data_IF_932929839055
#
_entry.id   IF_932929839055
#
_cell.length_a   1.000
_cell.length_b   1.000
_cell.length_c   1.000
_cell.angle_alpha   90.00
_cell.angle_beta   90.00
_cell.angle_gamma   90.00
#
_symmetry.space_group_name_H-M   'P 1'
#
loop_
_entity.id
_entity.type
_entity.pdbx_description
1 polymer ?
#
# COMPACT_ATOMS: atom_id res chain seq x y z
N UNK A 1 6.65 -50.31 -5.63
CA UNK A 1 6.04 -48.70 -5.42
C UNK A 1 5.15 -48.66 -6.44
N UNK A 2 4.01 -48.39 -5.24
CA UNK A 2 3.06 -48.22 -5.87
C UNK A 2 2.56 -46.61 -6.07
N UNK A 3 2.52 -46.46 -7.70
CA UNK A 3 2.61 -44.98 -7.96
C UNK A 3 1.53 -44.03 -7.10
N UNK A 4 1.37 -43.78 -6.16
CA UNK A 4 0.78 -42.52 -5.22
C UNK A 4 0.62 -40.94 -5.86
N UNK A 5 -0.34 -41.23 -6.18
CA UNK A 5 -0.93 -39.76 -6.57
C UNK A 5 -0.44 -38.37 -5.96
N UNK A 6 -0.05 -37.21 -6.60
CA UNK A 6 0.47 -36.21 -5.74
C UNK A 6 -0.64 -35.64 -4.44
N UNK A 7 0.51 -35.06 -3.55
CA UNK A 7 -0.13 -34.71 -2.65
C UNK A 7 -0.71 -33.20 -2.91
N UNK A 8 0.31 -32.44 -3.72
CA UNK A 8 0.02 -31.64 -4.47
C UNK A 8 0.44 -31.33 -5.88
N UNK A 9 -0.63 -30.27 -6.40
CA UNK A 9 -0.13 -30.21 -7.66
C UNK A 9 0.49 -28.35 -7.89
N UNK A 10 1.34 -27.78 -9.13
CA UNK A 10 1.47 -26.21 -9.29
C UNK A 10 1.44 -26.09 -10.65
N UNK A 11 0.64 -25.12 -11.03
CA UNK A 11 0.36 -24.64 -12.24
C UNK A 11 0.74 -23.31 -12.86
N UNK A 12 1.94 -23.15 -13.50
CA UNK A 12 1.81 -21.91 -13.91
C UNK A 12 0.26 -21.36 -14.93
N UNK A 13 0.83 -20.01 -14.26
CA UNK A 13 -0.27 -19.19 -14.66
C UNK A 13 0.01 -18.56 -16.16
N UNK A 14 -0.27 -19.23 -17.21
CA UNK A 14 0.61 -19.00 -18.51
C UNK A 14 -0.10 -17.93 -19.32
N UNK A 15 -1.53 -17.57 -18.96
CA UNK A 15 -1.76 -15.89 -19.49
C UNK A 15 -1.14 -14.97 -18.70
N UNK A 16 -0.77 -14.96 -17.44
CA UNK A 16 -0.40 -13.77 -16.78
C UNK A 16 1.27 -13.77 -17.09
N UNK A 17 1.78 -15.12 -17.24
CA UNK A 17 2.99 -15.14 -17.79
C UNK A 17 3.46 -13.92 -18.75
N UNK A 18 2.77 -14.76 -19.83
CA UNK A 18 2.92 -14.10 -21.29
C UNK A 18 2.66 -12.44 -20.98
N UNK A 19 0.99 -12.16 -20.57
CA UNK A 19 1.01 -10.49 -20.05
C UNK A 19 2.50 -9.97 -19.31
N UNK A 20 2.89 -10.53 -18.34
CA UNK A 20 3.88 -10.15 -17.47
C UNK A 20 5.32 -9.86 -18.59
N UNK A 21 5.32 -11.00 -19.14
CA UNK A 21 7.07 -10.49 -19.93
C UNK A 21 6.74 -9.76 -21.03
N UNK A 22 5.73 -9.71 -21.99
CA UNK A 22 5.18 -8.92 -23.05
C UNK A 22 5.69 -7.75 -21.90
N UNK A 23 4.76 -6.94 -20.72
CA UNK A 23 4.93 -6.00 -20.23
C UNK A 23 6.30 -5.45 -20.22
N UNK A 24 7.09 -6.83 -19.27
CA UNK A 24 8.49 -6.32 -19.11
C UNK A 24 9.49 -5.57 -20.12
N UNK A 25 9.17 -6.42 -21.30
CA UNK A 25 9.95 -6.02 -22.25
C UNK A 25 9.54 -4.44 -22.99
N UNK A 26 8.03 -4.58 -23.15
CA UNK A 26 7.61 -3.10 -23.38
C UNK A 26 8.13 -2.01 -23.09
N UNK A 27 7.54 -1.79 -21.60
CA UNK A 27 8.38 -1.12 -20.24
C UNK A 27 9.68 -0.93 -20.51
N UNK A 28 11.13 -2.34 -20.35
CA UNK A 28 12.00 -1.98 -20.48
C UNK A 28 12.65 -1.38 -22.23
N UNK A 29 11.69 -1.28 -23.08
CA UNK A 29 12.59 -0.47 -24.10
C UNK A 29 12.05 0.44 -24.13
N UNK A 30 10.78 1.08 -23.53
CA UNK A 30 10.24 2.70 -23.32
C UNK A 30 11.59 3.24 -21.96
N UNK A 31 11.84 2.24 -21.28
CA UNK A 31 12.90 3.01 -19.93
C UNK A 31 14.08 3.38 -20.44
N UNK A 32 14.58 2.57 -21.80
CA UNK A 32 15.70 2.24 -22.57
C UNK A 32 15.77 3.88 -23.47
N UNK A 33 14.88 4.00 -23.97
CA UNK A 33 14.37 5.03 -24.83
C UNK A 33 14.54 6.59 -24.09
N UNK A 34 13.90 6.32 -22.70
CA UNK A 34 14.28 7.81 -21.71
C UNK A 34 15.22 7.98 -21.35
N UNK A 35 15.89 6.63 -21.23
CA UNK A 35 17.74 7.09 -20.56
C UNK A 35 18.16 7.92 -21.91
N UNK A 36 18.47 7.21 -22.95
CA UNK A 36 18.95 7.68 -24.22
C UNK A 36 18.56 9.33 -24.15
N UNK A 37 17.48 9.49 -24.49
CA UNK A 37 16.93 11.30 -24.10
C UNK A 37 17.44 11.81 -23.15
N UNK A 38 17.35 11.42 -22.13
CA UNK A 38 18.09 12.09 -20.79
C UNK A 38 19.86 12.13 -20.77
N UNK A 39 20.31 10.86 -21.94
CA UNK A 39 21.96 11.23 -21.86
C UNK A 39 21.94 12.54 -22.62
N UNK A 40 21.64 12.19 -23.65
CA UNK A 40 21.33 13.11 -24.91
C UNK A 40 21.33 14.40 -24.53
N UNK A 41 20.12 14.70 -23.82
CA UNK A 41 19.81 16.16 -23.13
C UNK A 41 20.82 16.69 -22.36
N UNK A 42 21.39 15.76 -21.35
CA UNK A 42 22.79 15.95 -20.85
C UNK A 42 23.79 16.55 -21.39
N UNK A 43 24.10 15.75 -22.18
CA UNK A 43 25.51 16.15 -23.15
C UNK A 43 25.37 17.39 -23.97
N UNK A 44 23.75 17.79 -24.30
CA UNK A 44 23.94 19.21 -24.98
C UNK A 44 23.81 19.92 -23.76
N UNK A 45 22.96 20.17 -22.76
CA UNK A 45 23.61 21.32 -21.64
C UNK A 45 24.91 21.42 -21.26
N UNK A 46 25.63 20.20 -20.78
CA UNK A 46 27.42 20.51 -20.46
C UNK A 46 27.87 20.69 -21.53
N UNK A 47 27.23 21.18 -23.36
CA UNK A 47 28.56 21.58 -24.31
C UNK A 47 27.63 22.51 -24.85
N UNK A 48 26.91 23.46 -24.30
CA UNK A 48 26.02 24.72 -24.35
C UNK A 48 26.46 25.28 -22.57
N UNK A 49 26.63 24.98 -22.19
CA UNK A 49 27.57 25.01 -20.44
C UNK A 49 26.25 26.34 -19.59
N UNK A 50 24.73 25.00 -19.93
CA UNK A 50 23.57 25.89 -19.28
C UNK A 50 23.72 25.41 -17.72
N UNK A 51 24.27 26.12 -17.17
CA UNK A 51 24.36 25.71 -15.82
C UNK A 51 23.25 26.07 -14.67
N UNK A 52 22.00 26.50 -15.39
CA UNK A 52 20.74 26.46 -14.92
C UNK A 52 19.87 25.17 -14.78
N UNK A 53 19.89 24.81 -16.11
CA UNK A 53 19.69 23.20 -16.03
C UNK A 53 20.37 22.25 -16.34
N UNK A 54 21.12 22.11 -16.01
CA UNK A 54 22.04 20.82 -14.80
C UNK A 54 21.94 20.00 -14.20
N UNK A 55 21.34 20.91 -12.81
CA UNK A 55 20.91 20.53 -11.53
C UNK A 55 19.63 19.89 -11.40
N UNK A 56 18.69 20.18 -12.31
CA UNK A 56 17.21 20.14 -12.42
C UNK A 56 17.52 18.58 -13.14
N UNK A 57 18.46 18.56 -14.22
CA UNK A 57 18.53 17.30 -14.98
C UNK A 57 19.10 16.36 -14.58
N UNK A 58 20.15 16.50 -13.82
CA UNK A 58 20.89 15.56 -12.64
C UNK A 58 19.88 14.43 -12.09
N UNK A 59 18.80 15.69 -10.58
CA UNK A 59 18.31 14.97 -10.28
C UNK A 59 17.25 14.21 -10.61
N UNK A 60 16.27 14.63 -12.10
CA UNK A 60 15.46 13.99 -12.42
C UNK A 60 16.37 12.73 -13.12
N UNK A 61 17.37 12.79 -13.37
CA UNK A 61 18.21 11.23 -14.10
C UNK A 61 18.39 10.72 -12.52
N UNK A 62 18.93 10.40 -11.73
CA UNK A 62 18.85 9.95 -10.37
C UNK A 62 17.55 9.48 -9.82
N UNK A 63 16.25 10.63 -9.87
CA UNK A 63 14.92 9.60 -9.37
C UNK A 63 14.62 8.71 -10.78
N UNK A 64 14.56 9.09 -12.09
CA UNK A 64 14.34 7.85 -12.74
C UNK A 64 15.13 6.41 -12.70
N UNK A 65 16.40 6.24 -12.68
CA UNK A 65 17.57 5.64 -12.49
C UNK A 65 17.07 4.96 -10.72
N UNK A 66 16.69 5.62 -9.95
CA UNK A 66 15.92 4.71 -8.79
C UNK A 66 14.37 3.94 -8.94
N UNK A 67 14.18 4.90 -9.44
CA UNK A 67 12.67 4.24 -9.93
C UNK A 67 12.99 2.98 -10.88
N UNK A 68 13.53 2.99 -12.16
CA UNK A 68 14.17 1.96 -12.66
C UNK A 68 14.46 0.60 -12.39
N UNK A 69 15.69 1.35 -10.63
CA UNK A 69 15.72 -0.06 -10.27
C UNK A 69 15.18 -1.23 -9.46
N UNK A 70 14.17 0.12 -8.58
CA UNK A 70 13.22 -0.57 -7.95
C UNK A 70 12.37 -1.57 -8.70
N UNK A 71 11.83 -1.24 -10.16
CA UNK A 71 10.83 -1.39 -10.83
C UNK A 71 11.02 -3.10 -11.73
N UNK A 72 12.77 -2.74 -11.78
CA UNK A 72 13.64 -3.99 -12.59
C UNK A 72 13.87 -5.45 -11.24
N UNK A 73 13.82 -4.67 -10.10
CA UNK A 73 13.79 -6.08 -9.16
C UNK A 73 12.72 -6.59 -8.62
N UNK A 74 11.47 -5.75 -8.96
CA UNK A 74 10.04 -5.79 -8.70
C UNK A 74 9.27 -7.12 -9.64
N UNK A 75 10.64 -7.17 -10.98
CA UNK A 75 9.98 -8.53 -12.32
C UNK A 75 10.38 -9.81 -11.74
N UNK A 76 11.19 -9.80 -10.92
CA UNK A 76 11.68 -10.92 -10.65
C UNK A 76 10.43 -12.01 -9.94
N UNK A 77 9.81 -11.73 -8.80
CA UNK A 77 8.52 -12.08 -8.87
C UNK A 77 7.61 -12.46 -9.61
N UNK A 78 7.35 -11.48 -10.75
CA UNK A 78 6.28 -11.63 -11.54
C UNK A 78 6.59 -12.52 -12.93
N UNK A 79 7.70 -13.14 -13.10
CA UNK A 79 8.34 -13.82 -14.29
C UNK A 79 7.73 -14.57 -14.52
N UNK A 80 7.44 -15.60 -13.40
CA UNK A 80 6.86 -16.91 -13.34
C UNK A 80 5.60 -17.31 -12.30
N UNK A 81 4.96 -16.75 -12.16
CA UNK A 81 3.60 -16.99 -11.25
C UNK A 81 2.79 -18.18 -11.32
N UNK A 82 3.18 -19.03 -10.40
CA UNK A 82 2.51 -19.93 -9.88
C UNK A 82 1.42 -20.08 -8.66
N UNK A 83 0.23 -20.77 -9.09
CA UNK A 83 -0.82 -21.27 -8.22
C UNK A 83 -0.76 -22.66 -7.83
N UNK A 84 -0.67 -23.04 -6.65
CA UNK A 84 -0.82 -24.37 -5.70
C UNK A 84 -1.85 -24.80 -5.44
N UNK A 85 -2.02 -25.93 -5.60
CA UNK A 85 -3.25 -26.60 -5.36
C UNK A 85 -3.13 -28.07 -4.23
N UNK A 86 -3.52 -28.19 -3.12
CA UNK A 86 -3.47 -29.28 -2.03
C UNK A 86 -4.39 -30.54 -2.35
N UNK A 87 -4.35 -31.24 -2.10
CA UNK A 87 -5.24 -32.53 -2.42
C UNK A 87 -5.01 -32.97 -1.20
N UNK A 88 -6.32 -32.59 0.22
CA UNK A 88 -6.24 -33.30 1.65
C UNK A 88 -6.79 -34.54 1.23
N UNK A 89 -7.59 -35.08 0.61
CA UNK A 89 -8.26 -36.61 0.46
C UNK A 89 -7.02 -37.05 -0.36
N UNK A 90 -5.84 -37.16 -0.54
CA UNK A 90 -4.65 -37.79 -0.78
C UNK A 90 -3.80 -37.99 0.46
N UNK A 91 -3.93 -37.48 1.66
CA UNK A 91 -2.93 -37.39 2.47
C UNK A 91 -3.43 -38.88 3.15
N UNK A 92 -2.15 -39.23 4.23
CA UNK A 92 -1.86 -40.41 4.68
C UNK A 92 -3.11 -40.46 6.12
N UNK A 93 -3.38 -41.86 6.08
CA UNK A 93 -4.27 -41.79 7.42
C UNK A 93 -3.61 -41.37 8.90
N UNK A 94 -4.95 -40.84 9.71
CA UNK A 94 -4.66 -40.08 11.32
C UNK A 94 -3.18 -40.53 11.74
N UNK A 95 -3.12 -41.51 11.43
CA UNK A 95 -1.91 -42.54 12.41
C UNK A 95 -0.60 -41.73 11.96
N UNK A 96 -0.37 -41.94 10.69
CA UNK A 96 0.91 -40.69 10.00
C UNK A 96 0.71 -39.40 10.23
N UNK A 97 -0.07 -38.88 10.12
CA UNK A 97 -0.10 -37.41 10.37
C UNK A 97 1.07 -37.09 11.47
N UNK A 98 1.95 -35.85 11.31
CA UNK A 98 2.68 -35.12 12.50
C UNK A 98 2.23 -34.60 13.61
N UNK A 99 2.72 -34.43 14.52
CA UNK A 99 2.17 -33.29 15.65
C UNK A 99 2.13 -32.13 14.98
N UNK A 100 0.74 -31.24 15.83
CA UNK A 100 0.87 -30.05 15.33
C UNK A 100 0.49 -28.85 16.66
N UNK A 101 1.75 -27.41 16.94
CA UNK A 101 1.46 -26.56 17.56
C UNK A 101 0.99 -25.53 17.39
N UNK A 102 -0.41 -24.80 17.62
CA UNK A 102 -0.98 -23.99 17.25
C UNK A 102 -0.47 -22.96 18.30
N UNK A 103 0.08 -21.72 17.71
CA UNK A 103 0.77 -20.69 18.92
C UNK A 103 -0.48 -19.17 18.51
N UNK A 104 -1.11 -19.24 19.57
CA UNK A 104 -1.97 -18.08 19.74
C UNK A 104 -1.31 -16.70 20.09
N UNK A 105 -0.73 -15.80 19.89
CA UNK A 105 -0.04 -14.31 20.76
C UNK A 105 -1.37 -13.06 20.93
N UNK A 106 -1.33 -12.66 22.38
CA UNK A 106 -2.01 -11.79 22.32
C UNK A 106 -0.99 -10.94 23.11
N UNK A 107 -1.65 -9.34 23.19
CA UNK A 107 -0.77 -7.87 23.14
C UNK A 107 -1.46 -8.02 25.05
N UNK A 108 -2.62 -7.56 24.90
CA UNK A 108 -3.70 -6.91 25.68
C UNK A 108 -5.06 -7.05 25.73
N UNK A 109 -5.62 -6.94 26.85
CA UNK A 109 -6.95 -7.53 26.29
C UNK A 109 -7.95 -6.10 26.18
N UNK A 110 -7.63 -5.23 26.10
CA UNK A 110 -7.97 -3.81 26.00
C UNK A 110 -8.09 -3.89 24.25
N UNK A 111 -6.80 -3.95 23.71
CA UNK A 111 -6.58 -3.63 21.80
C UNK A 111 -7.27 -5.32 21.41
N UNK A 112 -6.69 -6.22 22.02
CA UNK A 112 -7.58 -7.64 21.11
C UNK A 112 -8.32 -8.14 22.64
N UNK A 113 -9.61 -7.64 22.51
CA UNK A 113 -10.73 -8.35 23.19
C UNK A 113 -10.74 -9.55 23.28
N UNK A 114 -10.59 -10.16 25.02
CA UNK A 114 -10.59 -11.15 24.83
C UNK A 114 -11.54 -12.21 24.61
N UNK A 115 -12.61 -11.78 24.36
CA UNK A 115 -13.45 -12.67 23.65
C UNK A 115 -13.38 -13.29 22.00
N UNK A 116 -12.57 -12.39 21.31
CA UNK A 116 -12.23 -12.63 20.27
C UNK A 116 -11.00 -13.07 20.09
N UNK A 117 -9.74 -13.20 20.55
CA UNK A 117 -8.91 -13.94 21.39
C UNK A 117 -9.47 -15.33 21.22
N UNK A 118 -10.52 -15.51 22.63
CA UNK A 118 -10.79 -16.99 23.00
C UNK A 118 -11.85 -17.53 21.38
N UNK A 119 -12.78 -17.02 20.85
CA UNK A 119 -12.70 -17.39 19.22
C UNK A 119 -11.86 -17.81 18.58
N UNK A 120 -10.80 -17.15 18.73
CA UNK A 120 -9.14 -17.77 17.47
C UNK A 120 -9.13 -19.00 18.59
N UNK A 121 -8.48 -19.08 19.61
CA UNK A 121 -8.34 -20.09 20.38
C UNK A 121 -9.30 -21.38 19.94
N UNK A 122 -10.41 -20.80 20.59
CA UNK A 122 -11.27 -22.10 20.20
C UNK A 122 -11.80 -22.85 18.60
N UNK A 123 -11.61 -21.82 17.95
CA UNK A 123 -11.83 -22.27 16.61
C UNK A 123 -10.36 -23.28 16.33
N UNK A 124 -9.19 -22.84 16.66
CA UNK A 124 -7.61 -23.37 16.62
C UNK A 124 -7.87 -24.88 17.32
N UNK A 125 -8.47 -25.05 18.25
CA UNK A 125 -8.73 -26.22 18.97
C UNK A 125 -10.26 -27.20 18.46
N UNK A 126 -10.90 -26.68 17.75
CA UNK A 126 -12.01 -26.88 16.57
C UNK A 126 -10.76 -27.88 15.29
N UNK A 127 -9.90 -27.37 14.89
CA UNK A 127 -9.18 -27.88 13.79
C UNK A 127 -9.33 -29.62 13.38
N UNK A 128 -9.72 -29.66 12.52
CA UNK A 128 -9.96 -31.06 11.46
C UNK A 128 -8.70 -32.34 11.90
N UNK A 129 -8.26 -32.44 12.87
CA UNK A 129 -6.74 -32.96 13.11
C UNK A 129 -6.72 -33.92 14.47
N UNK A 130 -5.99 -34.96 14.20
CA UNK A 130 -6.17 -36.20 15.56
C UNK A 130 -6.17 -35.14 16.83
N UNK A 131 -6.67 -35.45 17.67
CA UNK A 131 -6.90 -34.81 18.86
C UNK A 131 -5.47 -35.19 19.99
N UNK A 132 -4.76 -36.27 20.04
CA UNK A 132 -3.56 -36.26 20.55
C UNK A 132 -2.44 -35.89 20.00
N UNK A 133 -2.61 -35.35 18.15
CA UNK A 133 -1.36 -34.41 17.73
C UNK A 133 -1.64 -32.94 17.68
N UNK A 134 -3.07 -32.58 18.08
CA UNK A 134 -3.03 -31.12 18.07
C UNK A 134 -2.89 -30.33 19.47
N UNK A 135 -1.66 -29.75 19.34
CA UNK A 135 -2.07 -28.69 20.80
C UNK A 135 -2.00 -27.20 20.30
N UNK A 136 -2.73 -26.42 20.88
CA UNK A 136 -3.13 -25.20 20.72
C UNK A 136 -2.20 -24.51 22.64
N UNK A 137 -1.68 -23.35 22.34
CA UNK A 137 -0.96 -22.47 22.93
C UNK A 137 -1.50 -20.86 23.03
N UNK A 138 -1.91 -20.36 23.88
CA UNK A 138 -1.91 -19.19 24.59
C UNK A 138 -0.31 -18.23 24.97
N UNK A 139 0.17 -17.64 23.67
CA UNK A 139 0.85 -16.66 24.83
C UNK A 139 0.72 -15.40 25.06
N UNK A 140 0.33 -14.95 26.34
CA UNK A 140 0.18 -13.39 26.65
C UNK A 140 1.22 -12.48 26.99
N UNK A 141 1.30 -11.73 26.33
CA UNK A 141 3.01 -10.79 26.37
C UNK A 141 2.36 -9.42 27.48
N UNK A 142 0.57 -9.24 27.58
CA UNK A 142 0.26 -8.51 28.72
C UNK A 142 -0.14 -8.91 30.17
N UNK A 143 0.32 -9.92 30.20
CA UNK A 143 -0.08 -10.67 31.45
C UNK A 143 -0.99 -10.52 32.12
N UNK A 144 -1.84 -10.15 30.90
CA UNK A 144 -3.64 -9.70 32.08
C UNK A 144 -4.00 -10.88 32.78
N UNK A 145 -4.76 -10.55 34.02
CA UNK A 145 -5.71 -11.77 34.72
C UNK A 145 -6.73 -11.79 34.02
N UNK A 146 -7.29 -10.80 33.14
CA UNK A 146 -8.68 -10.70 32.50
C UNK A 146 -8.44 -11.93 31.16
N UNK A 147 -7.16 -11.94 30.55
CA UNK A 147 -7.24 -13.07 29.88
C UNK A 147 -6.99 -13.83 30.03
N UNK A 148 -6.72 -14.00 31.31
CA UNK A 148 -6.08 -15.72 32.22
C UNK A 148 -7.98 -16.17 32.34
N UNK A 149 -8.58 -15.61 32.82
CA UNK A 149 -10.30 -15.42 33.50
C UNK A 149 -11.14 -15.92 31.87
N UNK A 150 -10.60 -15.18 31.18
CA UNK A 150 -11.38 -15.52 30.20
C UNK A 150 -10.83 -17.20 29.22
N UNK A 151 -9.71 -17.34 28.79
CA UNK A 151 -9.00 -18.52 28.91
C UNK A 151 -9.97 -19.86 29.66
N UNK A 152 -10.10 -19.63 30.95
CA UNK A 152 -10.64 -20.47 31.67
C UNK A 152 -12.06 -20.91 31.54
N UNK A 153 -12.94 -19.66 30.80
CA UNK A 153 -14.09 -19.82 30.55
C UNK A 153 -13.99 -20.64 28.80
N UNK A 154 -13.10 -19.62 28.09
CA UNK A 154 -12.93 -20.58 26.86
C UNK A 154 -12.81 -22.17 27.28
N UNK A 155 -12.10 -22.54 27.95
CA UNK A 155 -11.67 -23.77 27.90
C UNK A 155 -13.09 -24.63 28.76
N UNK A 156 -14.10 -24.03 29.17
CA UNK A 156 -15.00 -24.44 30.16
C UNK A 156 -16.09 -24.80 28.68
N UNK A 157 -16.20 -23.66 28.04
CA UNK A 157 -17.17 -23.75 26.68
C UNK A 157 -16.36 -24.49 25.35
N UNK A 158 -14.73 -24.88 25.14
CA UNK A 158 -15.10 -26.12 24.56
C UNK A 158 -14.94 -27.31 24.78
N UNK A 159 -14.85 -27.81 25.96
CA UNK A 159 -15.98 -29.35 26.33
C UNK A 159 -17.05 -29.28 25.92
N UNK A 160 -17.94 -28.04 25.64
CA UNK A 160 -19.98 -28.69 24.91
C UNK A 160 -19.36 -28.58 23.00
N UNK A 161 -18.54 -27.35 23.10
CA UNK A 161 -18.70 -26.95 21.44
C UNK A 161 -17.68 -27.53 20.49
N UNK A 162 -16.53 -28.39 21.20
CA UNK A 162 -15.50 -29.16 20.33
C UNK A 162 -16.02 -30.20 19.87
N UNK A 163 -16.87 -31.38 20.68
CA UNK A 163 -17.32 -32.20 20.31
C UNK A 163 -18.70 -32.21 19.60
N UNK A 164 -19.70 -31.18 19.83
CA UNK A 164 -20.27 -30.48 18.87
C UNK A 164 -20.25 -30.34 17.69
N UNK A 165 -18.39 -29.60 17.39
CA UNK A 165 -18.20 -29.43 15.76
C UNK A 165 -17.86 -30.55 15.06
N UNK A 166 -17.11 -31.66 15.85
CA UNK A 166 -16.93 -32.78 15.19
C UNK A 166 -17.60 -33.39 15.03
N UNK A 167 -18.79 -33.68 16.01
CA UNK A 167 -20.10 -34.29 15.42
C UNK A 167 -21.24 -34.54 14.40
N UNK A 168 -21.13 -32.74 13.84
CA UNK A 168 -21.80 -32.26 12.88
C UNK A 168 -20.88 -31.57 11.91
N UNK A 169 -19.69 -31.91 12.07
CA UNK A 169 -18.63 -31.56 11.04
C UNK A 169 -18.64 -29.67 10.44
N UNK A 170 -18.95 -29.24 11.49
CA UNK A 170 -19.38 -28.02 11.28
C UNK A 170 -17.71 -27.18 10.62
N UNK A 171 -18.23 -26.21 9.71
CA UNK A 171 -17.16 -25.81 8.88
C UNK A 171 -16.82 -24.62 9.26
N UNK A 172 -17.28 -23.83 9.82
CA UNK A 172 -16.99 -22.45 10.63
C UNK A 172 -16.30 -23.22 12.59
N UNK A 173 -15.34 -23.44 12.79
CA UNK A 173 -15.01 -23.58 14.42
C UNK A 173 -15.32 -22.60 15.08
N UNK A 174 -14.78 -21.35 14.58
CA UNK A 174 -15.09 -20.14 15.00
C UNK A 174 -16.65 -19.90 15.93
N UNK A 175 -16.53 -19.62 17.54
CA UNK A 175 -18.28 -19.61 17.55
C UNK A 175 -18.82 -18.59 16.80
N UNK A 176 -18.30 -17.16 17.05
CA UNK A 176 -19.01 -16.17 16.62
C UNK A 176 -19.05 -16.28 15.20
N UNK A 177 -18.43 -16.57 14.02
CA UNK A 177 -18.59 -16.39 13.18
C UNK A 177 -19.57 -17.59 12.49
N UNK A 178 -19.82 -18.49 13.46
CA UNK A 178 -20.74 -19.44 12.98
C UNK A 178 -21.98 -19.22 13.27
N UNK A 179 -22.30 -18.43 14.41
CA UNK A 179 -23.75 -17.72 14.78
C UNK A 179 -23.87 -16.28 14.22
N UNK A 180 -22.94 -15.86 13.39
CA UNK A 180 -22.82 -14.41 12.85
C UNK A 180 -23.33 -14.44 11.16
N UNK A 181 -23.51 -15.51 10.45
CA UNK A 181 -23.53 -15.83 9.01
C UNK A 181 -25.08 -15.58 9.44
N UNK A 182 -25.70 -14.35 8.49
CA UNK A 182 -26.92 -14.09 7.82
C UNK A 182 -27.08 -14.16 6.31
N UNK A 183 -28.04 -14.69 5.78
CA UNK A 183 -28.11 -15.21 4.35
C UNK A 183 -28.29 -14.34 3.53
N UNK A 184 -28.29 -13.75 2.14
CA UNK A 184 -28.63 -12.47 1.14
C UNK A 184 -27.48 -11.75 0.85
N UNK A 185 -27.16 -11.29 -0.76
CA UNK A 185 -26.61 -10.35 -1.04
C UNK A 185 -27.12 -10.28 -2.06
N UNK A 186 -27.38 -8.57 -3.10
CA UNK A 186 -27.34 -8.55 -3.87
C UNK A 186 -26.16 -7.32 -5.36
N UNK A 187 -26.28 -8.04 -6.49
CA UNK A 187 -25.36 -7.21 -7.07
C UNK A 187 -25.74 -6.35 -8.32
N UNK A 188 -25.30 -5.13 -8.46
CA UNK A 188 -25.74 -4.20 -9.59
C UNK A 188 -25.00 -3.56 -10.24
N UNK A 189 -25.28 -3.97 -11.50
CA UNK A 189 -23.80 -3.27 -12.81
C UNK A 189 -24.40 -1.82 -13.25
N UNK A 190 -23.70 -1.29 -13.74
CA UNK A 190 -23.46 0.61 -14.27
C UNK A 190 -23.45 0.34 -15.28
N UNK A 191 -24.37 1.64 -15.67
CA UNK A 191 -24.54 2.18 -17.15
C UNK A 191 -23.51 2.28 -18.02
N UNK A 192 -22.95 2.38 -19.36
CA UNK A 192 -22.93 3.81 -20.42
C UNK A 192 -23.67 4.22 -21.16
N UNK A 193 -23.53 5.36 -21.77
CA UNK A 193 -22.09 6.03 -22.51
C UNK A 193 -22.56 7.45 -23.11
N UNK A 194 -21.57 8.69 -22.87
CA UNK A 194 -22.37 9.77 -23.09
C UNK A 194 -20.49 10.02 -23.57
N UNK A 195 -19.65 9.81 -23.77
CA UNK A 195 -18.27 10.63 -23.56
C UNK A 195 -17.32 10.12 -24.61
N UNK A 196 -17.59 10.21 -26.17
CA UNK A 196 -16.65 9.62 -27.21
C UNK A 196 -16.66 11.20 -28.51
N UNK A 197 -17.06 12.30 -28.10
CA UNK A 197 -17.18 13.23 -29.17
C UNK A 197 -16.19 14.09 -28.86
N UNK A 198 -15.36 14.20 -27.75
CA UNK A 198 -14.20 15.23 -27.63
C UNK A 198 -12.84 14.94 -27.85
N UNK A 199 -12.59 13.78 -28.84
CA UNK A 199 -11.63 13.26 -28.83
C UNK A 199 -10.78 13.52 -29.78
N UNK A 200 -10.81 14.72 -30.59
CA UNK A 200 -10.23 15.34 -31.64
C UNK A 200 -9.67 17.27 -31.44
N UNK A 201 -9.05 17.20 -30.44
CA UNK A 201 -7.61 18.41 -30.36
C UNK A 201 -6.66 18.33 -29.79
N UNK A 202 -5.79 17.47 -30.00
CA UNK A 202 -4.88 17.37 -29.30
C UNK A 202 -3.26 17.30 -30.16
N UNK A 203 -2.84 18.63 -30.19
CA UNK A 203 -1.64 18.98 -31.02
C UNK A 203 -1.05 19.32 -29.34
N UNK A 204 -0.26 18.25 -29.36
CA UNK A 204 0.49 18.69 -27.66
C UNK A 204 1.77 17.81 -27.89
N UNK A 205 3.00 18.67 -28.03
CA UNK A 205 4.17 18.52 -27.56
C UNK A 205 5.09 17.47 -28.00
N UNK A 206 5.86 17.10 -28.30
CA UNK A 206 7.60 16.71 -28.36
C UNK A 206 7.69 14.53 -28.35
N UNK A 207 7.54 14.02 -29.34
CA UNK A 207 7.73 12.96 -29.01
C UNK A 207 7.92 11.55 -27.95
N UNK A 208 8.91 12.55 -27.30
CA UNK A 208 9.17 11.93 -25.86
C UNK A 208 8.26 12.15 -25.17
N UNK A 209 7.40 12.85 -25.10
CA UNK A 209 6.03 12.98 -24.13
C UNK A 209 5.48 11.72 -24.00
N UNK A 210 4.90 11.07 -25.45
CA UNK A 210 4.45 9.97 -25.44
C UNK A 210 5.03 8.75 -24.00
N UNK A 211 6.81 8.62 -24.58
CA UNK A 211 7.13 7.54 -24.11
C UNK A 211 7.10 7.92 -22.14
N UNK A 212 7.21 9.08 -21.48
CA UNK A 212 6.83 9.57 -20.61
C UNK A 212 5.55 8.93 -19.75
N UNK A 213 4.39 9.32 -20.76
CA UNK A 213 2.75 9.14 -20.38
C UNK A 213 2.83 7.37 -20.28
N UNK A 214 3.27 6.47 -21.30
CA UNK A 214 3.24 5.36 -21.53
C UNK A 214 4.00 4.79 -20.07
N UNK A 215 4.86 5.00 -19.77
CA UNK A 215 5.89 4.51 -18.76
C UNK A 215 5.04 4.53 -17.39
N UNK A 216 4.17 6.15 -17.43
CA UNK A 216 3.27 6.42 -16.05
C UNK A 216 2.60 5.18 -16.48
N UNK A 217 1.76 5.57 -17.14
CA UNK A 217 -0.03 4.73 -17.60
C UNK A 217 0.20 3.21 -17.46
N UNK A 218 1.10 2.32 -18.05
CA UNK A 218 1.87 1.25 -18.15
C UNK A 218 1.69 0.61 -16.29
N UNK A 219 2.65 1.31 -15.76
CA UNK A 219 2.92 0.74 -14.31
C UNK A 219 1.80 0.94 -13.72
N UNK A 220 0.90 2.07 -14.18
CA UNK A 220 -0.44 1.92 -13.11
C UNK A 220 -1.62 0.88 -13.22
N UNK A 221 -1.64 0.81 -15.13
CA UNK A 221 -2.68 -0.40 -15.36
C UNK A 221 -1.89 -1.43 -14.76
N UNK A 222 -0.65 -1.83 -14.59
CA UNK A 222 -0.18 -2.99 -14.26
C UNK A 222 -0.54 -3.41 -12.66
N UNK A 223 -0.42 -2.38 -12.27
CA UNK A 223 -0.62 -2.59 -10.47
C UNK A 223 -2.07 -2.56 -10.15
N UNK A 224 -3.13 -1.79 -10.73
CA UNK A 224 -4.67 -1.99 -11.25
C UNK A 224 -5.41 -3.45 -11.67
N UNK A 225 -4.26 -3.92 -12.77
CA UNK A 225 -4.35 -5.65 -13.07
C UNK A 225 -4.25 -6.18 -11.64
N UNK A 226 -2.79 -6.12 -10.64
CA UNK A 226 -2.75 -6.75 -10.03
C UNK A 226 -3.14 -6.80 -8.47
N UNK A 227 -4.05 -5.88 -8.71
CA UNK A 227 -5.06 -5.77 -7.24
C UNK A 227 -6.28 -6.78 -8.40
N UNK A 228 -6.71 -6.17 -9.04
CA UNK A 228 -7.88 -6.92 -9.32
C UNK A 228 -8.05 -8.43 -9.35
N UNK A 229 -6.38 -8.83 -9.53
CA UNK A 229 -6.32 -10.90 -9.62
C UNK A 229 -6.41 -11.33 -8.77
N UNK A 230 -6.07 -10.53 -7.48
CA UNK A 230 -6.06 -10.94 -6.22
C UNK A 230 -7.75 -10.73 -5.57
N UNK A 231 -8.13 -10.40 -6.48
CA UNK A 231 -9.75 -10.11 -5.82
C UNK A 231 -10.31 -8.86 -4.95
N UNK A 232 -9.11 -7.95 -5.04
CA UNK A 232 -9.57 -6.68 -4.12
C UNK A 232 -9.99 -5.26 -5.27
N UNK A 233 -10.76 -4.46 -4.43
CA UNK A 233 -11.18 -3.40 -5.36
C UNK A 233 -10.30 -1.85 -5.58
N UNK A 234 -10.51 -1.54 -6.81
CA UNK A 234 -10.20 -0.47 -7.21
C UNK A 234 -10.16 0.65 -5.46
N UNK A 235 -10.43 0.64 -4.55
CA UNK A 235 -9.93 1.27 -3.12
C UNK A 235 -8.59 0.99 -2.71
N UNK A 236 -8.44 -0.28 -2.85
CA UNK A 236 -7.51 -1.10 -2.41
C UNK A 236 -6.15 -0.64 -3.42
N UNK A 237 -6.12 -0.71 -4.77
CA UNK A 237 -4.94 0.29 -5.19
C UNK A 237 -5.09 1.45 -5.39
N UNK A 238 -5.88 2.59 -4.57
CA UNK A 238 -5.26 3.54 -4.70
C UNK A 238 -5.28 3.84 -3.07
N UNK A 239 -5.58 2.74 -1.96
CA UNK A 239 -4.92 2.90 -0.93
C UNK A 239 -3.43 2.48 -0.90
N UNK A 240 -2.98 1.59 -1.98
CA UNK A 240 -1.73 1.14 -1.86
C UNK A 240 -0.72 2.17 -2.84
N UNK A 241 -1.47 2.74 -3.31
CA UNK A 241 -0.64 4.06 -4.52
C UNK A 241 -0.39 5.19 -2.80
N UNK A 242 -1.19 5.47 -2.14
CA UNK A 242 -1.42 6.12 -0.77
C UNK A 242 -0.02 6.22 -0.56
N UNK A 243 -0.17 4.76 0.33
CA UNK A 243 0.94 4.30 0.93
C UNK A 243 1.88 4.25 0.76
N UNK A 244 2.19 3.69 -0.71
CA UNK A 244 3.36 3.60 -1.36
C UNK A 244 4.26 5.18 -1.09
N UNK A 245 3.65 6.21 -1.89
CA UNK A 245 3.97 7.80 -1.61
C UNK A 245 4.26 8.16 -0.44
N UNK A 246 3.80 7.58 0.40
CA UNK A 246 3.63 8.54 1.76
C UNK A 246 4.97 7.80 2.40
N UNK A 247 4.80 6.51 2.20
CA UNK A 247 6.48 5.66 2.89
C UNK A 247 7.40 6.23 1.87
N UNK A 248 7.59 6.64 0.79
CA UNK A 248 8.54 7.00 0.06
C UNK A 248 9.17 8.46 0.51
N UNK A 249 8.38 9.17 0.71
CA UNK A 249 8.39 10.71 1.31
C UNK A 249 9.01 10.73 2.90
N UNK A 250 8.37 9.74 3.58
CA UNK A 250 8.56 9.55 4.87
C UNK A 250 9.48 8.63 5.86
N UNK A 251 9.09 7.50 5.60
CA UNK A 251 9.95 6.37 6.56
C UNK A 251 11.00 6.02 5.65
N UNK A 252 11.47 6.12 3.96
CA UNK A 252 12.62 5.46 3.65
C UNK A 252 13.33 6.94 3.39
N UNK A 253 13.34 8.18 3.28
CA UNK A 253 13.44 9.51 3.63
C UNK A 253 14.29 9.32 5.17
N UNK A 254 13.80 9.12 6.05
CA UNK A 254 14.33 8.79 7.04
C UNK A 254 15.06 8.06 7.39
N UNK A 255 14.96 6.86 7.26
CA UNK A 255 15.52 5.57 6.91
C UNK A 255 16.89 5.89 6.02
N UNK A 256 16.95 6.37 5.28
CA UNK A 256 17.77 6.77 4.10
C UNK A 256 19.09 7.30 5.38
N UNK A 257 18.59 8.94 5.62
CA UNK A 257 19.26 9.66 6.54
C UNK A 257 19.67 8.87 7.90
N UNK A 258 19.12 8.10 8.32
CA UNK A 258 19.60 7.23 9.63
C UNK A 258 20.86 6.57 9.40
N UNK A 259 20.68 5.87 8.40
CA UNK A 259 21.69 5.39 7.69
C UNK A 259 23.06 6.16 7.08
N UNK A 260 22.51 7.10 6.87
CA UNK A 260 23.99 8.13 6.23
C UNK A 260 24.53 8.62 7.72
N UNK A 261 23.85 9.18 8.86
CA UNK A 261 24.02 9.80 9.60
C UNK A 261 25.21 8.48 10.62
N UNK A 262 24.40 6.98 10.37
CA UNK A 262 24.99 6.16 11.71
C UNK A 262 26.30 5.72 10.37
N UNK A 263 26.26 5.74 9.08
CA UNK A 263 28.01 5.82 8.51
C UNK A 263 28.69 7.12 8.97
N UNK A 264 28.52 7.94 8.81
CA UNK A 264 28.98 9.34 9.35
C UNK A 264 29.42 9.21 11.15
N UNK A 265 28.85 8.07 11.93
CA UNK A 265 29.07 7.76 13.16
C UNK A 265 28.62 9.27 14.26
N UNK A 266 27.26 9.89 14.01
CA UNK A 266 26.63 11.28 14.03
C UNK A 266 25.34 9.86 15.00
N UNK A 267 24.94 8.84 14.63
CA UNK A 267 23.84 8.25 15.63
C UNK A 267 24.15 6.84 15.46
N UNK A 268 23.13 5.99 16.50
CA UNK A 268 23.37 4.91 16.21
C UNK A 268 21.96 4.36 16.21
N UNK A 269 21.64 2.99 15.37
CA UNK A 269 20.21 3.30 14.87
C UNK A 269 19.98 2.13 16.22
N UNK A 270 18.62 2.79 16.37
CA UNK A 270 17.95 1.90 17.63
C UNK A 270 16.40 1.49 17.46
N UNK A 271 16.02 0.19 17.45
CA UNK A 271 15.08 -0.31 17.15
C UNK A 271 14.15 -0.62 18.66
N UNK A 272 13.70 0.84 18.56
CA UNK A 272 12.64 0.38 19.68
C UNK A 272 11.37 0.42 19.21
N UNK A 273 10.70 -1.04 19.33
CA UNK A 273 9.17 -1.54 18.82
C UNK A 273 8.35 -0.49 19.27
N UNK A 274 7.64 0.18 18.67
CA UNK A 274 6.56 0.83 18.64
C UNK A 274 5.14 0.64 19.37
N UNK A 275 4.77 0.83 20.56
CA UNK A 275 4.10 0.54 21.71
C UNK A 275 2.51 0.24 20.87
N UNK A 276 2.57 -0.79 20.72
CA UNK A 276 0.65 -1.60 19.48
C UNK A 276 -0.17 -0.78 20.76
N UNK A 277 0.07 0.27 22.00
CA UNK A 277 -0.97 1.05 22.52
C UNK A 277 -2.20 1.38 21.74
N UNK A 278 -3.13 0.76 21.14
CA UNK A 278 -4.18 1.64 20.40
C UNK A 278 -5.26 2.32 21.34
N UNK A 279 -5.49 3.45 20.82
CA UNK A 279 -6.94 4.42 21.64
C UNK A 279 -7.79 3.65 21.53
N UNK A 280 -9.13 3.75 22.01
CA UNK A 280 -10.58 2.85 21.34
C UNK A 280 -10.79 3.82 20.28
N UNK A 281 -10.54 4.91 19.87
CA UNK A 281 -10.60 5.58 18.69
C UNK A 281 -10.24 5.32 17.58
N UNK A 282 -8.74 5.41 17.85
CA UNK A 282 -8.01 4.57 16.36
C UNK A 282 -8.25 3.17 16.16
N UNK A 283 -9.00 2.56 17.09
CA UNK A 283 -9.51 0.93 16.59
C UNK A 283 -10.90 1.42 16.19
N UNK A 284 -11.60 2.25 16.27
CA UNK A 284 -13.32 2.64 15.53
C UNK A 284 -12.68 3.36 14.07
N UNK A 285 -11.56 4.18 13.94
CA UNK A 285 -10.98 4.65 12.41
C UNK A 285 -10.74 3.64 11.79
N UNK A 286 -10.13 2.49 12.71
CA UNK A 286 -9.40 1.60 11.90
C UNK A 286 -10.47 0.79 10.53
N UNK A 287 -11.94 0.26 11.98
CA UNK A 287 -12.57 -0.64 11.07
C UNK A 287 -13.35 0.16 10.24
N UNK A 288 -13.45 1.47 10.53
CA UNK A 288 -14.35 2.20 8.90
C UNK A 288 -13.50 2.21 8.15
N UNK A 289 -12.34 1.98 8.26
CA UNK A 289 -11.26 2.58 6.52
C UNK A 289 -10.73 3.81 6.96
N UNK A 290 -10.46 4.56 8.50
CA UNK A 290 -10.63 6.16 7.91
C UNK A 290 -9.42 6.27 8.72
N UNK A 291 -8.15 6.96 7.84
CA UNK A 291 -7.29 6.90 8.45
C UNK A 291 -6.51 7.90 10.03
N UNK A 292 -6.04 7.55 10.79
CA UNK A 292 -5.50 8.52 11.61
C UNK A 292 -4.12 8.92 11.61
N UNK A 293 -4.23 10.49 11.68
CA UNK A 293 -3.19 11.05 11.20
C UNK A 293 -2.54 11.57 12.97
N UNK A 294 -2.68 10.86 13.83
CA UNK A 294 -2.01 11.08 15.12
C UNK A 294 -0.37 10.18 14.94
N UNK A 295 0.21 10.33 13.82
CA UNK A 295 1.83 9.89 13.47
C UNK A 295 2.27 11.39 13.99
N UNK A 296 3.76 11.12 14.84
CA UNK A 296 4.78 11.86 15.11
C UNK A 296 5.22 12.93 13.74
N UNK A 297 5.14 14.21 14.07
CA UNK A 297 5.53 15.12 13.89
C UNK A 297 6.30 15.46 12.55
N UNK A 298 7.83 14.67 12.46
CA UNK A 298 8.65 14.19 11.69
C UNK A 298 8.15 13.75 10.23
N UNK A 299 7.63 12.80 10.47
CA UNK A 299 6.60 12.10 9.27
C UNK A 299 5.52 13.15 8.99
N UNK A 300 4.54 13.28 9.62
CA UNK A 300 3.11 14.33 9.01
C UNK A 300 3.75 15.80 8.92
N UNK A 301 5.05 16.59 8.65
CA UNK A 301 5.23 17.63 8.07
C UNK A 301 5.30 17.95 6.81
N UNK A 302 6.46 16.76 6.40
CA UNK A 302 7.09 16.83 5.16
C UNK A 302 5.41 16.04 4.12
N UNK A 303 4.55 15.20 4.81
CA UNK A 303 3.34 14.80 4.15
C UNK A 303 2.72 15.96 3.64
N UNK A 304 2.06 16.80 4.85
CA UNK A 304 1.22 17.56 4.96
C UNK A 304 2.08 19.19 4.05
N UNK A 305 3.03 19.28 3.48
CA UNK A 305 3.86 20.17 3.24
C UNK A 305 3.87 19.96 1.52
N UNK A 306 4.21 18.85 1.25
CA UNK A 306 4.01 18.51 0.21
C UNK A 306 2.96 18.11 -1.07
N UNK A 307 1.56 17.90 0.43
CA UNK A 307 0.41 17.97 -0.25
C UNK A 307 -0.27 20.17 -0.37
N UNK A 308 0.06 20.64 0.35
CA UNK A 308 -0.30 21.60 0.47
C UNK A 308 0.63 22.37 -0.82
N UNK A 309 1.81 21.79 -0.88
CA UNK A 309 2.42 22.78 -2.19
C UNK A 309 2.02 22.41 -3.66
N UNK A 310 1.19 21.04 -3.58
CA UNK A 310 0.76 20.40 -5.06
C UNK A 310 -0.73 21.43 -5.24
N UNK A 311 -1.29 21.44 -4.03
CA UNK A 311 -2.75 22.18 -4.25
C UNK A 311 -2.53 23.74 -4.24
N UNK A 312 -1.25 24.32 -3.80
CA UNK A 312 -1.13 25.65 -4.21
C UNK A 312 -0.61 26.08 -5.32
N UNK A 313 0.19 24.29 -6.11
CA UNK A 313 0.50 24.50 -7.26
C UNK A 313 -0.58 24.34 -8.30
N UNK A 314 -1.36 23.80 -8.21
CA UNK A 314 -2.52 23.82 -8.93
C UNK A 314 -3.20 25.01 -8.97
N UNK A 315 -3.65 25.69 -7.65
CA UNK A 315 -4.30 26.90 -7.87
C UNK A 315 -3.88 28.00 -8.82
N UNK A 316 -2.05 28.32 -8.66
CA UNK A 316 -1.12 29.12 -8.92
C UNK A 316 -1.43 28.67 -10.69
N UNK A 317 -1.37 27.64 -10.68
CA UNK A 317 -1.40 26.94 -12.46
C UNK A 317 -2.36 27.22 -13.13
N UNK A 318 -3.41 27.02 -12.66
CA UNK A 318 -4.81 27.26 -13.04
C UNK A 318 -4.97 28.84 -13.60
N UNK A 319 -4.70 30.09 -12.58
CA UNK A 319 -4.96 30.76 -12.56
C UNK A 319 -4.01 31.96 -13.91
N UNK A 320 -2.75 31.11 -13.77
CA UNK A 320 -1.91 30.96 -14.73
C UNK A 320 -2.22 30.70 -16.24
N UNK A 321 -3.21 29.68 -16.47
CA UNK A 321 -3.79 29.15 -17.78
C UNK A 321 -4.74 30.64 -17.96
N UNK A 322 -5.90 30.32 -17.11
CA UNK A 322 -6.69 31.61 -17.66
C UNK A 322 -6.37 32.67 -17.82
N UNK A 323 -4.99 33.12 -17.49
CA UNK A 323 -4.39 34.45 -18.21
C UNK A 323 -3.30 34.20 -19.36
N UNK A 324 -2.76 33.22 -19.54
CA UNK A 324 -2.01 33.28 -20.71
C UNK A 324 -2.70 32.39 -22.29
N UNK A 325 -4.24 32.21 -21.63
CA UNK A 325 -4.78 31.08 -22.60
C UNK A 325 -3.93 29.73 -23.32
N UNK A 326 -2.89 29.58 -22.69
CA UNK A 326 -2.26 28.48 -23.00
C UNK A 326 -2.53 26.90 -22.70
N UNK A 327 -3.75 26.45 -22.76
CA UNK A 327 -4.14 25.00 -22.42
C UNK A 327 -3.64 24.20 -22.46
N UNK A 328 -3.11 23.90 -23.70
CA UNK A 328 -2.45 22.41 -24.06
C UNK A 328 -0.87 22.44 -23.56
N UNK A 329 0.04 23.25 -22.92
CA UNK A 329 1.20 23.40 -22.58
C UNK A 329 1.30 23.23 -21.05
N UNK A 330 0.20 23.65 -20.35
CA UNK A 330 -0.33 23.97 -18.85
C UNK A 330 -0.64 22.70 -18.20
N UNK A 331 -2.21 22.02 -19.09
CA UNK A 331 -2.74 21.31 -18.80
C UNK A 331 -2.21 20.02 -18.44
N UNK A 332 -1.38 19.33 -19.06
CA UNK A 332 -0.93 18.40 -18.59
C UNK A 332 0.13 18.27 -17.73
N UNK A 333 0.98 19.07 -17.48
CA UNK A 333 1.60 19.44 -15.86
C UNK A 333 1.02 19.61 -14.58
N UNK A 334 -0.19 19.91 -14.96
CA UNK A 334 -1.56 19.65 -13.78
C UNK A 334 -1.81 18.22 -13.33
N UNK A 335 -1.66 18.08 -14.48
CA UNK A 335 -2.50 15.95 -14.46
C UNK A 335 -1.67 15.48 -12.78
N UNK A 336 0.09 15.75 -13.05
CA UNK A 336 0.47 15.30 -12.10
C UNK A 336 0.42 15.34 -10.48
N UNK A 337 0.37 16.73 -10.56
CA UNK A 337 -0.11 17.62 -8.78
C UNK A 337 -1.61 17.26 -9.05
N UNK A 338 -2.68 16.97 -9.77
CA UNK A 338 -4.12 16.62 -10.28
C UNK A 338 -4.07 15.13 -9.27
N UNK A 339 -3.38 14.45 -10.09
CA UNK A 339 -3.33 12.99 -9.48
C UNK A 339 -3.23 12.79 -7.85
N UNK A 340 -1.86 14.01 -7.80
CA UNK A 340 -0.97 13.67 -6.10
C UNK A 340 -2.69 14.39 -5.00
N UNK A 341 -2.75 15.23 -5.05
CA UNK A 341 -3.57 15.54 -4.50
C UNK A 341 -5.26 15.19 -4.10
N UNK A 342 -5.96 14.36 -5.15
CA UNK A 342 -6.99 13.17 -5.43
C UNK A 342 -6.47 12.08 -4.70
N UNK A 343 -5.52 11.96 -5.54
CA UNK A 343 -4.96 10.24 -4.28
C UNK A 343 -5.00 10.51 -2.60
N UNK A 344 -4.10 11.73 -2.41
CA UNK A 344 -3.98 12.63 -0.96
C UNK A 344 -5.06 13.28 -0.09
N UNK A 345 -6.41 13.12 -0.89
CA UNK A 345 -7.50 14.05 -0.62
C UNK A 345 -7.39 13.87 0.75
N UNK A 346 -7.58 12.32 1.90
CA UNK A 346 -7.79 12.21 3.10
C UNK A 346 -6.71 13.10 4.12
N UNK A 347 -5.61 13.75 3.79
CA UNK A 347 -4.72 14.47 3.95
C UNK A 347 -5.70 15.94 4.11
N UNK A 348 -6.12 15.97 3.39
CA UNK A 348 -7.23 17.60 3.15
C UNK A 348 -8.25 17.47 4.43
N UNK A 349 -8.83 16.61 4.36
CA UNK A 349 -9.74 15.73 5.23
C UNK A 349 -9.06 15.67 7.08
N UNK A 350 -8.27 15.33 7.05
CA UNK A 350 -7.54 15.42 8.28
C UNK A 350 -6.86 16.83 8.55
N UNK A 351 -6.42 17.80 7.73
CA UNK A 351 -5.89 18.76 8.11
C UNK A 351 -7.19 20.00 8.29
N UNK A 352 -8.37 19.90 7.77
CA UNK A 352 -9.27 21.71 7.70
C UNK A 352 -10.64 20.50 7.86
N UNK A 353 -10.88 19.34 7.65
CA UNK A 353 -12.66 19.08 7.59
C UNK A 353 -12.74 18.38 8.99
N UNK A 354 -11.64 17.54 9.82
CA UNK A 354 -11.83 16.58 10.71
C UNK A 354 -11.55 17.35 11.80
N UNK A 355 -12.57 17.36 12.95
CA UNK A 355 -12.55 17.34 14.06
C UNK A 355 -12.74 16.98 15.27
N UNK A 356 -12.06 15.80 15.32
CA UNK A 356 -11.63 14.24 15.53
C UNK A 356 -10.48 13.90 16.50
N UNK A 357 -10.36 13.52 17.13
CA UNK A 357 -8.78 13.05 17.82
C UNK A 357 -7.82 12.89 16.38
N UNK A 358 -8.48 11.80 15.72
CA UNK A 358 -7.16 11.58 14.32
C UNK A 358 -7.09 12.41 13.27
N UNK A 359 -7.16 13.23 13.45
CA UNK A 359 -7.19 14.83 12.17
C UNK A 359 -5.48 15.15 12.80
N UNK A 360 -4.91 16.04 11.91
CA UNK A 360 -3.55 16.33 11.52
C UNK A 360 -3.68 17.48 12.73
N UNK A 361 -2.85 17.33 13.65
CA UNK A 361 -2.31 18.49 14.73
C UNK A 361 -1.96 19.73 14.25
N UNK A 362 -2.79 21.19 14.77
CA UNK A 362 -2.53 21.90 14.17
C UNK A 362 -0.98 22.46 14.21
N UNK A 363 -0.50 22.55 15.05
CA UNK A 363 1.19 22.28 14.92
C UNK A 363 1.33 21.85 13.67
N UNK A 364 1.24 20.90 13.32
CA UNK A 364 1.94 20.38 12.18
C UNK A 364 1.15 21.02 10.55
N UNK A 365 0.01 21.04 10.91
CA UNK A 365 -0.66 22.09 9.90
C UNK A 365 0.20 23.36 9.86
N UNK A 366 0.44 24.55 10.43
CA UNK A 366 1.07 25.48 10.46
C UNK A 366 2.44 25.22 10.04
N UNK A 367 3.00 24.52 10.72
CA UNK A 367 4.44 24.78 9.90
C UNK A 367 4.61 23.83 9.02
N UNK A 368 3.37 23.23 8.12
CA UNK A 368 3.41 22.65 7.02
C UNK A 368 3.22 24.18 5.86
N UNK A 369 2.53 24.70 6.63
CA UNK A 369 1.80 25.44 5.15
C UNK A 369 2.83 26.82 5.09
N UNK A 370 3.55 27.01 6.73
CA UNK A 370 4.94 27.70 6.45
C UNK A 370 5.76 27.36 5.27
N UNK A 371 6.54 25.94 5.39
CA UNK A 371 7.55 25.18 4.67
C UNK A 371 6.65 25.97 3.35
N UNK A 372 5.13 25.05 2.78
CA UNK A 372 4.57 25.17 1.49
C UNK A 372 5.10 26.47 0.82
N UNK A 373 4.67 27.64 1.79
CA UNK A 373 4.57 29.19 1.57
C UNK A 373 5.93 29.44 0.83
N UNK A 374 7.02 29.01 1.97
CA UNK A 374 8.72 29.41 1.30
C UNK A 374 8.77 28.57 0.11
N UNK A 375 8.66 27.57 -0.20
CA UNK A 375 8.89 27.41 -1.50
C UNK A 375 8.44 27.76 -2.56
N UNK A 376 6.96 27.75 -2.37
CA UNK A 376 5.85 28.08 -3.28
C UNK A 376 6.76 29.84 -3.69
N UNK A 377 7.32 30.63 -2.81
CA UNK A 377 7.36 32.09 -2.79
C UNK A 377 8.87 32.10 -3.44
N UNK A 378 9.65 31.35 -2.78
CA UNK A 378 11.36 30.50 -3.59
C UNK A 378 10.83 30.55 -5.13
N UNK A 379 10.15 29.68 -5.78
CA UNK A 379 9.88 29.12 -6.64
C UNK A 379 9.38 30.07 -8.02
N UNK A 380 8.40 31.31 -6.85
CA UNK A 380 8.01 32.82 -7.89
C UNK A 380 9.26 33.33 -8.14
N UNK A 381 10.46 33.58 -7.24
CA UNK A 381 11.20 34.49 -7.17
C UNK A 381 12.30 33.53 -8.18
N UNK A 382 12.27 32.43 -8.29
CA UNK A 382 13.09 31.83 -9.41
C UNK A 382 12.40 32.39 -10.67
N UNK A 383 10.93 31.96 -11.09
CA UNK A 383 10.52 32.01 -12.36
C UNK A 383 10.60 33.75 -12.37
N UNK A 384 10.78 34.84 -11.66
CA UNK A 384 10.94 35.87 -12.00
C UNK A 384 12.52 36.33 -12.47
N UNK A 385 13.74 35.47 -12.54
CA UNK A 385 14.98 35.53 -12.79
C UNK A 385 15.16 35.20 -14.12
N UNK A 386 14.30 33.95 -14.68
CA UNK A 386 14.08 33.12 -16.36
C UNK A 386 13.04 33.71 -16.81
#
# INVERSE_FOLDING_TARGET
MENSLPLSDFRVKKTELVINRLHAVLHGIALLALFHYRLSSLAEIIKNNDTALLLPHILILISELIFSFIWLFSQATKWKPVTRKAYPDRLPGDEKLPSIDVFVCTTDPNKEPCVKVMNTVISAMTLDYPPDKLQVYLSDDGGSIVTFQALKQAWKFSKLWVPFCRKYKVKIGCPEAYFSTDESGPDATFHSSEFIVEKKEIEVSSPFFIVFLFIFLSAQLKHVQEVFLTGHSIRTWSNEQRMWMMKALTSYLFAGLEVVMEKIGLTKTSFLPTNKVDDDQQTKCYQMGIYNFQAPARFMVPLCSLYMLNVGSLIIGFGRIMQTQKWGEMLLQALIPLFATVLHFPLLEGMVLRKDKGRVSPSVFLLSAAISTIFLSFASLLSNYY
#
